data_IF_934889780829
#
_entry.id   IF_934889780829
#
_cell.length_a   1.000
_cell.length_b   1.000
_cell.length_c   1.000
_cell.angle_alpha   90.00
_cell.angle_beta   90.00
_cell.angle_gamma   90.00
#
_symmetry.space_group_name_H-M   'P 1'
#
loop_
_entity.id
_entity.type
_entity.pdbx_description
1 polymer ?
#
# COMPACT_ATOMS: atom_id res chain seq x y z
N UNK A 1 7.33 10.94 -6.67
CA UNK A 1 6.63 10.07 -7.52
C UNK A 1 5.70 10.75 -8.09
N UNK A 2 5.39 10.55 -9.58
CA UNK A 2 4.22 10.70 -9.95
C UNK A 2 3.30 9.29 -10.25
N UNK A 3 2.20 9.62 -9.95
CA UNK A 3 0.97 8.31 -10.07
C UNK A 3 0.34 8.37 -11.45
N UNK A 4 0.59 7.32 -12.00
CA UNK A 4 -0.39 6.50 -13.24
C UNK A 4 -1.31 6.96 -13.64
N UNK A 5 -2.42 7.10 -12.56
CA UNK A 5 -2.97 7.33 -12.10
C UNK A 5 -3.80 8.23 -12.03
N UNK A 6 -4.95 8.73 -12.48
CA UNK A 6 -5.84 9.75 -12.15
C UNK A 6 -7.15 9.41 -11.24
N UNK A 7 -6.98 9.64 -9.79
CA UNK A 7 -7.97 9.07 -8.64
C UNK A 7 -9.01 9.83 -8.63
N UNK A 8 -10.33 9.94 -8.23
CA UNK A 8 -11.46 11.17 -7.92
C UNK A 8 -12.03 10.87 -7.05
N UNK A 9 -12.57 11.37 -6.72
CA UNK A 9 -13.35 11.56 -5.09
C UNK A 9 -14.23 10.59 -5.57
N UNK A 10 -14.45 10.34 -4.38
CA UNK A 10 -15.92 9.32 -4.11
C UNK A 10 -16.24 9.15 -2.12
N UNK A 11 -17.18 8.44 -2.22
CA UNK A 11 -17.53 8.76 -0.63
C UNK A 11 -17.67 7.20 -0.09
N UNK A 12 -17.42 6.42 0.54
CA UNK A 12 -16.65 5.42 1.12
C UNK A 12 -18.45 4.89 1.93
N UNK A 13 -19.12 3.78 1.55
CA UNK A 13 -20.02 3.29 2.30
C UNK A 13 -19.93 1.98 3.58
N UNK A 14 -19.88 1.26 3.08
CA UNK A 14 -19.65 -0.43 3.61
C UNK A 14 -18.68 -0.81 2.94
N UNK A 15 -18.03 -2.18 3.88
CA UNK A 15 -17.07 -3.33 3.40
C UNK A 15 -18.08 -4.05 3.89
N UNK A 16 -18.72 -4.72 3.25
CA UNK A 16 -19.77 -5.96 3.65
C UNK A 16 -18.37 -7.16 3.69
N UNK A 17 -17.27 -7.83 3.34
CA UNK A 17 -16.38 -8.57 3.85
C UNK A 17 -14.84 -7.94 4.24
N UNK A 18 -14.08 -8.68 4.15
CA UNK A 18 -12.16 -8.73 4.83
C UNK A 18 -11.76 -8.24 3.36
N UNK A 19 -12.08 -8.96 2.00
CA UNK A 19 -11.52 -8.51 0.86
C UNK A 19 -12.12 -7.74 -0.51
N UNK A 20 -13.42 -7.45 -0.14
CA UNK A 20 -13.91 -6.37 -1.23
C UNK A 20 -14.86 -5.38 0.07
N UNK A 21 -14.68 -3.79 -0.77
CA UNK A 21 -15.42 -2.93 -0.62
C UNK A 21 -16.68 -3.13 -1.55
N UNK A 22 -17.77 -2.61 -1.50
CA UNK A 22 -18.91 -2.39 -2.26
C UNK A 22 -19.36 -1.70 -2.86
N UNK A 23 -18.61 -0.28 -2.03
CA UNK A 23 -19.24 0.99 -2.41
C UNK A 23 -18.81 1.96 -2.27
N UNK A 24 -18.65 2.85 -3.29
CA UNK A 24 -17.54 4.57 -3.09
C UNK A 24 -18.39 5.19 -4.16
N UNK A 25 -19.13 6.41 -3.70
CA UNK A 25 -19.81 6.79 -4.25
C UNK A 25 -18.88 8.35 -5.05
N UNK A 26 -19.41 8.59 -6.64
CA UNK A 26 -18.87 9.50 -7.30
C UNK A 26 -20.11 10.75 -7.09
N UNK A 27 -20.08 12.13 -6.33
CA UNK A 27 -20.85 13.12 -6.84
C UNK A 27 -20.75 13.48 -8.22
N UNK A 28 -21.04 12.59 -9.32
CA UNK A 28 -20.69 13.14 -10.54
C UNK A 28 -21.68 12.00 -11.39
N UNK A 29 -23.31 12.76 -10.93
CA UNK A 29 -24.27 12.53 -12.34
C UNK A 29 -24.57 11.00 -12.25
N UNK A 30 -24.19 9.64 -11.91
CA UNK A 30 -24.99 8.91 -12.33
C UNK A 30 -24.63 7.69 -11.17
N UNK A 31 -25.34 7.04 -10.52
CA UNK A 31 -25.58 6.19 -9.59
C UNK A 31 -25.14 4.63 -9.91
N UNK A 32 -23.77 4.08 -9.60
CA UNK A 32 -22.99 2.88 -9.62
C UNK A 32 -22.78 1.96 -8.61
N UNK A 33 -22.71 0.76 -8.25
CA UNK A 33 -22.13 0.30 -7.08
C UNK A 33 -21.06 -0.07 -8.06
N UNK A 34 -19.75 0.13 -7.38
CA UNK A 34 -18.39 -0.52 -7.70
C UNK A 34 -17.44 -0.83 -6.92
N UNK A 35 -16.57 -2.19 -7.09
CA UNK A 35 -16.09 -3.07 -6.01
C UNK A 35 -14.42 -2.41 -6.13
N UNK A 36 -13.87 -1.96 -4.76
CA UNK A 36 -12.35 -1.87 -4.84
C UNK A 36 -11.51 -2.86 -4.18
N UNK A 37 -10.33 -3.28 -4.17
CA UNK A 37 -9.46 -3.86 -3.37
C UNK A 37 -9.25 -2.90 -2.28
N UNK A 38 -9.61 -3.56 -1.17
CA UNK A 38 -8.73 -3.13 0.43
C UNK A 38 -7.43 -3.89 0.62
N UNK A 39 -6.41 -2.89 1.46
CA UNK A 39 -5.57 -4.15 2.38
C UNK A 39 -5.93 -3.89 3.42
N UNK A 40 -5.56 -5.13 4.63
CA UNK A 40 -5.53 -4.60 6.23
C UNK A 40 -6.80 -4.76 6.55
N UNK A 41 -7.13 -4.19 7.87
CA UNK A 41 -8.28 -4.03 8.06
C UNK A 41 -8.58 -2.74 8.41
N UNK A 42 -7.89 -1.76 8.25
CA UNK A 42 -8.39 -0.11 8.26
C UNK A 42 -9.89 0.36 8.85
N UNK A 43 -9.76 -0.41 9.94
CA UNK A 43 -11.55 -0.16 10.85
C UNK A 43 -11.20 1.37 11.02
N UNK A 44 -10.89 1.87 11.78
CA UNK A 44 -10.18 3.64 12.04
C UNK A 44 -10.22 4.63 10.74
N UNK A 45 -10.17 4.00 10.01
CA UNK A 45 -9.51 4.27 8.63
C UNK A 45 -11.23 5.04 7.27
N UNK A 46 -11.57 3.71 7.07
CA UNK A 46 -12.94 2.80 6.10
C UNK A 46 -14.16 3.33 7.41
N UNK A 47 -14.60 4.36 7.99
CA UNK A 47 -15.99 4.70 8.36
C UNK A 47 -17.02 5.51 7.38
N UNK A 48 -17.82 4.76 7.22
CA UNK A 48 -19.28 5.18 6.86
C UNK A 48 -19.25 6.70 6.54
N UNK A 49 -18.99 7.10 5.28
CA UNK A 49 -19.14 8.35 4.87
C UNK A 49 -17.82 8.98 4.66
N UNK A 50 -16.61 8.50 5.21
CA UNK A 50 -15.50 9.14 4.56
C UNK A 50 -15.33 9.56 3.14
N UNK A 51 -14.79 10.67 3.23
CA UNK A 51 -14.23 11.02 1.77
C UNK A 51 -13.28 9.88 1.17
N UNK A 52 -12.85 9.09 0.29
CA UNK A 52 -11.83 8.66 -0.53
C UNK A 52 -11.73 8.87 -1.88
N UNK A 53 -10.52 8.04 -2.61
CA UNK A 53 -10.30 8.53 -4.13
C UNK A 53 -9.91 7.09 -4.81
N UNK A 54 -10.63 7.08 -6.16
CA UNK A 54 -10.43 5.74 -6.45
C UNK A 54 -10.14 6.20 -8.00
N UNK A 55 -9.51 5.24 -8.45
CA UNK A 55 -9.16 5.25 -9.90
C UNK A 55 -9.85 3.88 -10.62
N UNK A 56 -10.08 4.18 -12.25
CA UNK A 56 -10.06 3.01 -12.80
C UNK A 56 -8.99 1.50 -12.65
N UNK A 57 -9.49 -0.03 -12.87
CA UNK A 57 -8.29 -0.73 -12.51
C UNK A 57 -7.36 -0.44 -14.15
N UNK A 58 -6.40 -1.21 -13.72
CA UNK A 58 -5.34 -0.53 -14.76
C UNK A 58 -5.62 -1.92 -15.57
N UNK A 59 -6.30 -3.13 -15.40
CA UNK A 59 -6.51 -4.39 -16.17
C UNK A 59 -8.09 -4.65 -15.62
N UNK A 60 -9.07 -4.31 -16.44
CA UNK A 60 -10.32 -4.88 -16.02
C UNK A 60 -10.68 -6.38 -16.86
N UNK A 61 -10.08 -6.25 -17.96
CA UNK A 61 -10.34 -8.23 -18.27
C UNK A 61 -10.65 -9.16 -17.52
N UNK A 62 -9.63 -9.25 -16.64
CA UNK A 62 -10.23 -10.37 -15.47
C UNK A 62 -10.02 -10.24 -13.90
N UNK A 63 -10.81 -8.88 -13.88
CA UNK A 63 -10.77 -8.54 -12.70
C UNK A 63 -12.37 -7.96 -12.22
N UNK A 64 -13.08 -8.74 -10.97
CA UNK A 64 -14.33 -8.68 -10.36
C UNK A 64 -14.86 -7.11 -9.96
N UNK A 65 -13.34 -6.22 -10.35
CA UNK A 65 -13.56 -4.70 -9.40
C UNK A 65 -12.77 -3.94 -10.90
N UNK A 66 -13.77 -3.18 -11.37
CA UNK A 66 -13.39 -2.03 -12.46
C UNK A 66 -12.96 -0.98 -11.48
N UNK A 67 -12.56 -0.68 -10.78
CA UNK A 67 -11.76 0.17 -9.57
C UNK A 67 -11.18 -0.28 -8.51
N UNK A 68 -9.74 0.44 -8.38
CA UNK A 68 -8.62 0.58 -7.41
C UNK A 68 -9.29 1.82 -6.07
N UNK A 69 -9.41 1.44 -4.97
CA UNK A 69 -9.22 2.28 -3.75
C UNK A 69 -8.27 2.81 -3.49
N UNK A 70 -7.69 3.99 -4.10
CA UNK A 70 -6.09 4.66 -3.57
C UNK A 70 -5.45 5.59 -2.54
N UNK A 71 -6.68 6.05 -2.30
CA UNK A 71 -6.62 6.91 -1.27
C UNK A 71 -7.80 7.18 0.26
N UNK A 72 -7.97 7.36 1.04
CA UNK A 72 -8.40 7.83 2.42
C UNK A 72 -8.39 9.05 2.86
N UNK A 73 -9.43 9.51 2.67
CA UNK A 73 -9.24 11.05 4.09
C UNK A 73 -9.38 10.33 5.51
N UNK A 74 -8.22 10.62 6.43
CA UNK A 74 -8.00 10.54 7.61
C UNK A 74 -9.44 11.05 8.45
N UNK A 75 -10.04 10.43 9.01
CA UNK A 75 -11.52 11.09 9.72
C UNK A 75 -10.97 12.45 10.40
N UNK A 76 -10.24 12.48 11.48
CA UNK A 76 -9.72 13.64 12.14
C UNK A 76 -9.27 14.74 11.79
N UNK A 77 -7.70 13.97 10.69
CA UNK A 77 -7.39 15.07 10.31
C UNK A 77 -7.31 15.57 8.90
N UNK A 78 -8.57 15.33 7.93
CA UNK A 78 -8.39 15.32 6.91
C UNK A 78 -7.11 14.70 5.84
N UNK A 79 -6.10 14.30 6.24
CA UNK A 79 -4.83 13.61 5.29
C UNK A 79 -5.49 12.83 4.89
N UNK A 80 -4.24 12.73 3.41
CA UNK A 80 -4.78 11.52 2.50
C UNK A 80 -3.85 10.29 3.43
N UNK A 81 -4.63 9.25 3.41
CA UNK A 81 -3.49 7.88 3.66
C UNK A 81 -3.98 7.02 2.44
N UNK A 82 -2.55 6.40 2.03
CA UNK A 82 -2.82 5.95 0.72
C UNK A 82 -3.12 4.43 1.32
N UNK A 83 -3.70 3.11 0.40
CA UNK A 83 -4.60 2.21 0.86
C UNK A 83 -3.61 1.61 -0.58
N UNK A 84 -2.88 1.57 -1.16
CA UNK A 84 -2.44 1.10 -2.36
C UNK A 84 -1.10 0.32 -1.40
N UNK A 85 -1.22 -0.50 -1.54
CA UNK A 85 -0.29 -1.71 -1.03
C UNK A 85 0.96 -1.91 -2.04
N UNK A 86 0.76 -1.38 -3.04
CA UNK A 86 2.29 -1.44 -4.12
C UNK A 86 3.05 -0.25 -3.92
N UNK A 87 2.60 0.49 -3.35
CA UNK A 87 3.24 2.41 -3.42
C UNK A 87 4.29 2.45 -2.08
N UNK A 88 4.59 1.56 -1.51
CA UNK A 88 5.50 1.46 -0.17
C UNK A 88 6.62 1.25 -0.91
N UNK A 89 6.82 -0.08 -1.52
CA UNK A 89 8.28 -0.34 -2.30
C UNK A 89 8.78 0.51 -3.34
N UNK A 90 7.91 1.34 -3.79
CA UNK A 90 8.18 1.73 -5.11
C UNK A 90 8.69 3.19 -4.52
N UNK A 91 8.31 3.70 -3.97
CA UNK A 91 8.48 5.16 -3.07
C UNK A 91 9.44 5.07 -2.32
N UNK A 92 9.93 4.26 -1.82
CA UNK A 92 11.38 3.15 -1.56
C UNK A 92 12.25 3.48 -2.17
N UNK A 93 11.76 2.39 -3.35
CA UNK A 93 12.83 2.50 -4.32
C UNK A 93 13.30 3.82 -5.07
N UNK A 94 11.87 4.42 -5.38
CA UNK A 94 12.13 6.09 -5.72
C UNK A 94 13.07 7.01 -4.88
N UNK A 95 13.26 6.74 -3.63
CA UNK A 95 13.89 7.66 -2.61
C UNK A 95 15.02 6.91 -2.16
N UNK A 96 15.66 5.80 -2.79
CA UNK A 96 17.12 4.73 -2.92
C UNK A 96 17.54 5.74 -4.15
N UNK A 97 17.26 5.91 -5.13
CA UNK A 97 17.06 6.30 -6.29
C UNK A 97 17.65 7.69 -6.93
N UNK A 98 16.96 8.15 -5.97
CA UNK A 98 16.92 9.97 -5.62
C UNK A 98 18.43 10.34 -4.67
N UNK A 99 18.98 9.16 -3.60
CA UNK A 99 19.80 9.50 -2.68
C UNK A 99 19.33 9.69 -1.47
N UNK A 100 17.52 9.78 -1.24
CA UNK A 100 17.11 10.35 -0.40
C UNK A 100 17.53 9.94 1.22
N UNK A 101 17.79 8.19 1.00
CA UNK A 101 18.03 7.75 2.47
C UNK A 101 19.78 7.72 2.49
N UNK A 102 20.14 8.81 3.16
CA UNK A 102 21.67 9.25 3.44
C UNK A 102 22.80 7.90 3.40
N UNK A 103 22.02 6.89 4.65
CA UNK A 103 23.14 6.01 4.80
C UNK A 103 22.95 4.82 3.50
N UNK A 104 21.75 4.64 2.85
CA UNK A 104 22.27 4.32 1.23
C UNK A 104 22.93 5.29 0.05
N UNK A 105 23.02 6.42 0.24
CA UNK A 105 23.76 7.08 -0.21
C UNK A 105 25.36 6.07 -1.32
N UNK A 106 25.35 6.30 -2.46
CA UNK A 106 26.44 6.29 -2.94
C UNK A 106 26.22 4.45 -3.30
N UNK A 107 25.26 3.65 -2.50
CA UNK A 107 24.99 2.05 -2.82
C UNK A 107 25.55 1.44 -4.03
N UNK A 108 26.22 0.38 -4.21
CA UNK A 108 26.75 -0.04 -5.32
C UNK A 108 25.57 -0.85 -6.03
N UNK A 109 24.89 -1.42 -5.39
CA UNK A 109 23.73 -2.15 -6.18
C UNK A 109 22.26 -2.59 -5.28
N UNK A 110 21.50 -2.53 -5.83
CA UNK A 110 20.52 -2.81 -5.45
C UNK A 110 19.53 -4.24 -5.99
N UNK A 111 18.96 -5.07 -4.84
CA UNK A 111 17.94 -6.17 -5.71
C UNK A 111 16.92 -6.29 -4.68
N UNK A 112 16.01 -6.56 -5.74
CA UNK A 112 14.79 -6.29 -4.94
C UNK A 112 13.77 -7.46 -5.19
N UNK A 113 13.10 -7.42 -4.11
CA UNK A 113 11.97 -9.44 -4.13
C UNK A 113 13.09 -10.67 -4.08
N UNK A 114 14.15 -10.21 -3.39
CA UNK A 114 15.09 -11.45 -2.92
C UNK A 114 14.90 -12.47 -2.61
N UNK A 115 14.39 -13.97 -3.01
CA UNK A 115 14.37 -14.94 -1.97
C UNK A 115 15.08 -15.78 -1.71
N UNK A 116 14.43 -15.62 0.01
CA UNK A 116 15.43 -16.52 0.78
C UNK A 116 15.65 -17.40 0.83
N UNK A 117 16.83 -17.89 0.07
CA UNK A 117 16.86 -19.97 0.04
C UNK A 117 17.13 -20.16 1.68
N UNK A 118 16.27 -20.78 2.01
CA UNK A 118 15.86 -21.66 3.12
C UNK A 118 14.64 -22.13 3.65
N UNK A 119 14.72 -23.25 4.04
CA UNK A 119 13.86 -24.50 4.16
C UNK A 119 13.86 -26.03 3.98
N UNK A 120 13.46 -26.39 4.94
CA UNK A 120 13.14 -28.09 4.42
C UNK A 120 12.67 -28.12 3.00
N UNK A 121 12.57 -29.46 2.42
CA UNK A 121 11.78 -30.03 1.07
C UNK A 121 10.21 -29.41 2.03
N UNK A 122 9.67 -28.54 1.37
CA UNK A 122 8.13 -28.04 1.44
C UNK A 122 8.02 -26.56 2.61
N UNK A 123 9.06 -26.02 2.69
CA UNK A 123 8.97 -25.14 3.26
C UNK A 123 8.86 -23.60 2.84
N UNK A 124 7.74 -23.14 3.11
CA UNK A 124 8.06 -21.51 2.14
C UNK A 124 8.77 -20.48 1.93
N UNK A 125 9.23 -20.81 0.47
CA UNK A 125 10.34 -19.78 0.26
C UNK A 125 10.13 -18.16 0.95
N UNK A 126 10.75 -17.65 1.68
CA UNK A 126 10.27 -16.18 2.09
C UNK A 126 10.96 -15.26 1.27
N UNK A 127 10.63 -14.30 1.01
CA UNK A 127 11.10 -12.75 0.20
C UNK A 127 11.69 -12.03 1.30
N UNK A 128 12.14 -11.00 1.08
CA UNK A 128 12.61 -10.21 1.67
C UNK A 128 12.87 -9.11 0.38
N UNK A 129 12.22 -7.21 0.84
CA UNK A 129 11.88 -6.56 -0.58
C UNK A 129 12.82 -6.07 -1.01
N UNK A 130 14.13 -5.78 -0.28
CA UNK A 130 15.17 -5.13 -0.73
C UNK A 130 16.44 -5.84 -0.45
N UNK A 131 17.62 -6.44 -1.34
CA UNK A 131 19.10 -6.46 -0.30
C UNK A 131 19.63 -4.86 -1.04
N UNK A 132 20.33 -3.92 -0.68
CA UNK A 132 21.09 -3.34 -0.69
C UNK A 132 23.15 -3.67 -0.32
N UNK A 133 23.13 -3.16 -1.52
CA UNK A 133 25.04 -3.11 -1.45
C UNK A 133 25.57 -1.89 -0.87
N UNK A 134 25.93 -1.40 0.38
CA UNK A 134 26.85 -0.09 0.04
C UNK A 134 27.69 0.35 -0.40
N UNK A 135 28.63 1.25 -0.51
CA UNK A 135 29.94 1.67 -1.02
C UNK A 135 31.01 1.11 -0.29
N UNK A 136 30.74 0.40 0.60
CA UNK A 136 31.78 -0.44 1.20
C UNK A 136 31.47 -1.92 1.06
N UNK A 137 30.40 -2.55 0.12
CA UNK A 137 30.46 -3.96 -0.08
C UNK A 137 29.65 -4.72 0.60
N UNK A 138 29.19 -3.70 1.66
CA UNK A 138 28.69 -4.51 3.07
C UNK A 138 27.04 -4.53 2.41
N UNK A 139 26.01 -5.89 2.63
CA UNK A 139 25.13 -6.37 2.63
C UNK A 139 23.96 -5.67 3.59
N UNK A 140 22.85 -5.00 3.09
CA UNK A 140 21.69 -4.47 3.78
C UNK A 140 20.43 -5.03 3.50
N UNK A 141 19.84 -5.82 4.00
CA UNK A 141 18.84 -6.52 3.63
C UNK A 141 17.33 -5.54 4.41
N UNK A 142 16.48 -5.24 3.75
CA UNK A 142 15.63 -4.24 3.83
C UNK A 142 14.23 -4.77 3.63
N UNK A 143 13.41 -4.57 5.19
CA UNK A 143 12.01 -5.11 4.56
C UNK A 143 11.07 -3.73 4.95
N UNK A 144 10.19 -3.52 4.18
CA UNK A 144 9.33 -2.32 3.62
C UNK A 144 7.87 -2.16 4.69
N UNK A 145 7.67 -1.24 5.31
CA UNK A 145 6.60 -1.78 5.95
C UNK A 145 5.44 -0.90 5.70
N UNK A 146 4.44 -0.55 5.40
CA UNK A 146 3.19 0.32 5.03
C UNK A 146 2.60 0.28 6.63
N UNK A 147 2.63 2.01 7.13
CA UNK A 147 2.10 2.03 8.46
C UNK A 147 0.63 3.37 8.18
N UNK A 148 -0.71 2.49 8.58
CA UNK A 148 -1.54 3.66 8.07
C UNK A 148 -2.52 3.94 9.52
N UNK A 149 -2.02 3.14 10.53
CA UNK A 149 -2.82 3.19 11.86
C UNK A 149 -2.03 4.43 12.63
N UNK A 150 -2.72 5.55 12.49
CA UNK A 150 -2.36 6.85 13.73
C UNK A 150 -3.28 6.92 14.54
N UNK A 151 -2.57 7.43 15.64
CA UNK A 151 -3.38 7.28 17.08
C UNK A 151 -2.40 8.25 18.17
N UNK A 152 -3.28 9.25 18.33
CA UNK A 152 -2.67 10.44 18.96
C UNK A 152 -1.26 10.84 18.17
N UNK A 153 -0.90 11.48 16.70
CA UNK A 153 -0.25 11.46 16.31
C UNK A 153 0.67 10.65 16.07
N UNK A 154 1.02 9.17 16.67
CA UNK A 154 2.12 8.10 16.37
C UNK A 154 1.35 7.61 15.22
N UNK A 155 2.01 6.92 14.40
CA UNK A 155 1.93 6.04 13.40
C UNK A 155 2.67 4.77 14.08
N UNK A 156 1.45 3.67 13.81
CA UNK A 156 1.91 2.38 14.40
C UNK A 156 1.85 1.28 13.40
N UNK A 157 2.27 0.11 13.70
CA UNK A 157 2.11 -1.40 12.76
C UNK A 157 2.93 -2.32 13.52
N UNK A 158 2.01 -3.49 14.04
CA UNK A 158 0.81 -4.05 12.58
C UNK A 158 -0.26 -3.27 13.28
N UNK A 159 -1.56 -3.33 12.25
CA UNK A 159 -2.49 -2.70 12.26
C UNK A 159 -3.55 -3.63 13.12
N UNK A 160 -3.19 -5.18 13.13
CA UNK A 160 -3.52 -6.70 13.52
C UNK A 160 -2.46 -7.56 14.55
N UNK A 161 -2.77 -8.68 15.03
CA UNK A 161 -1.76 -9.21 15.20
C UNK A 161 -1.48 -10.28 13.94
N UNK A 162 -0.08 -10.27 13.79
CA UNK A 162 0.50 -10.91 12.28
C UNK A 162 1.55 -11.68 12.74
N UNK A 163 1.42 -13.27 12.36
CA UNK A 163 2.26 -13.90 12.30
C UNK A 163 3.37 -14.29 11.39
N UNK A 164 3.61 -13.26 10.07
CA UNK A 164 4.04 -13.13 9.25
C UNK A 164 5.29 -12.06 9.25
N UNK A 165 4.88 -10.77 9.93
CA UNK A 165 5.91 -9.63 10.33
C UNK A 165 7.34 -9.62 10.17
#
# INVERSE_FOLDING_TARGET
>A
MRFDFVAKPAEFLERPNRFRISRAYWRVARWSTRTARIPGRLRELLLPSVRVYVSPARSAANRRTAYDLRFVEHPETGQLVSLDTRLPNAIFAEGLASGFFAPFAGHRSVRSEVTLAGGEAGAVRSRIDFVIEDRDGRLCWVEVKSVTLVEAGRAAFPDAPTTRG
#
